data_IF_167262031323
#
_entry.id   IF_167262031323
#
_cell.length_a   1.000
_cell.length_b   1.000
_cell.length_c   1.000
_cell.angle_alpha   90.00
_cell.angle_beta   90.00
_cell.angle_gamma   90.00
#
_symmetry.space_group_name_H-M   'P 1'
#
loop_
_entity.id
_entity.type
_entity.pdbx_description
1 polymer ?
#
# COMPACT_ATOMS: atom_id res chain seq x y z
N UNK A 1 31.15 -7.13 -4.63
CA UNK A 1 30.17 -7.48 -4.55
C UNK A 1 29.84 -6.57 -3.91
N UNK A 2 28.60 -5.44 -4.17
CA UNK A 2 27.97 -4.32 -3.11
C UNK A 2 26.56 -5.28 -1.91
N UNK A 3 26.49 -5.16 -0.86
CA UNK A 3 25.43 -5.63 -0.20
C UNK A 3 24.82 -4.12 0.31
N UNK A 4 23.28 -4.43 0.50
CA UNK A 4 22.62 -3.21 1.30
C UNK A 4 22.71 -3.52 2.36
N UNK A 5 23.12 -2.47 3.08
CA UNK A 5 23.33 -2.82 4.91
C UNK A 5 21.98 -3.59 5.96
N UNK A 6 22.08 -4.26 6.59
CA UNK A 6 21.10 -5.34 7.51
C UNK A 6 19.63 -3.77 7.90
N UNK A 7 20.63 -2.76 8.62
CA UNK A 7 20.00 -1.86 9.62
C UNK A 7 19.30 -0.87 8.22
N UNK A 8 19.95 -0.43 7.49
CA UNK A 8 19.22 0.50 6.28
C UNK A 8 18.24 -0.71 5.74
N UNK A 9 17.88 -1.88 5.71
CA UNK A 9 16.50 -2.61 5.43
C UNK A 9 15.82 -2.68 6.29
N UNK A 10 16.19 -2.20 7.49
CA UNK A 10 15.15 -2.65 8.55
C UNK A 10 14.15 -0.87 8.42
N UNK A 11 15.52 -0.24 8.40
CA UNK A 11 14.81 1.51 8.32
C UNK A 11 13.66 1.36 6.93
N UNK A 12 14.31 1.27 5.58
CA UNK A 12 13.03 1.05 4.59
C UNK A 12 11.50 -0.23 5.18
N UNK A 13 12.09 -0.90 5.68
CA UNK A 13 10.83 -1.97 5.70
C UNK A 13 10.11 -0.94 6.90
N UNK A 14 10.78 -0.74 7.68
CA UNK A 14 9.42 0.45 8.61
C UNK A 14 8.91 1.12 7.91
N UNK A 15 9.31 1.66 6.66
CA UNK A 15 8.81 2.62 5.88
C UNK A 15 7.88 2.58 5.51
N UNK A 16 7.63 1.77 4.41
CA UNK A 16 7.12 0.34 3.82
C UNK A 16 5.85 0.31 4.86
N UNK A 17 6.03 -0.69 6.31
CA UNK A 17 4.94 -0.64 6.54
C UNK A 17 4.43 0.43 7.38
N UNK A 18 4.82 1.51 7.58
CA UNK A 18 3.82 2.46 8.54
C UNK A 18 3.09 3.47 6.68
N UNK A 19 4.02 3.37 5.66
CA UNK A 19 2.71 4.02 4.81
C UNK A 19 1.56 2.73 4.26
N UNK A 20 2.23 1.31 4.28
CA UNK A 20 1.08 0.61 4.17
C UNK A 20 -0.02 0.46 4.74
N UNK A 21 0.40 0.54 6.45
CA UNK A 21 -0.49 1.05 7.36
C UNK A 21 -1.71 2.37 7.30
N UNK A 22 -0.94 3.52 6.84
CA UNK A 22 -1.67 4.59 6.51
C UNK A 22 -2.77 4.35 5.28
N UNK A 23 -2.58 3.41 4.53
CA UNK A 23 -2.98 3.60 2.97
C UNK A 23 -4.39 2.55 3.58
N UNK A 24 -4.11 1.49 4.33
CA UNK A 24 -5.04 0.58 4.66
C UNK A 24 -6.25 1.16 5.90
N UNK A 25 -5.71 2.13 6.16
CA UNK A 25 -6.70 3.09 6.83
C UNK A 25 -7.58 3.69 6.13
N UNK A 26 -6.75 4.77 5.61
CA UNK A 26 -7.77 5.08 4.30
C UNK A 26 -8.61 4.42 3.44
N UNK A 27 -8.07 2.85 3.19
CA UNK A 27 -9.02 2.17 2.39
C UNK A 27 -10.08 2.31 2.92
N UNK A 28 -10.04 1.45 4.54
CA UNK A 28 -11.60 1.42 5.17
C UNK A 28 -12.30 2.40 5.62
N UNK A 29 -11.55 3.83 5.64
CA UNK A 29 -12.23 4.87 5.56
C UNK A 29 -13.18 5.21 4.51
N UNK A 30 -12.46 4.86 3.56
CA UNK A 30 -13.30 5.01 2.20
C UNK A 30 -14.43 3.93 1.94
N UNK A 31 -14.59 2.47 2.57
CA UNK A 31 -15.37 1.89 2.46
C UNK A 31 -16.67 2.09 3.37
N UNK A 32 -16.23 2.66 4.59
CA UNK A 32 -17.03 3.46 5.59
C UNK A 32 -18.14 3.89 5.08
N UNK A 33 -17.58 5.54 4.26
CA UNK A 33 -17.94 6.29 3.54
C UNK A 33 -19.10 6.07 2.90
N UNK A 34 -18.72 4.87 1.76
CA UNK A 34 -19.27 4.70 1.19
C UNK A 34 -20.49 3.85 1.21
N UNK A 35 -20.59 3.35 2.50
CA UNK A 35 -21.60 2.33 2.82
C UNK A 35 -22.34 3.49 3.35
N UNK A 36 -22.31 4.41 3.77
CA UNK A 36 -23.24 5.44 4.20
C UNK A 36 -23.70 6.31 3.22
N UNK A 37 -23.22 6.57 1.74
CA UNK A 37 -23.50 6.95 0.83
C UNK A 37 -22.90 8.17 0.34
N UNK A 38 -22.10 8.13 1.26
CA UNK A 38 -20.90 9.22 1.14
C UNK A 38 -19.75 9.61 0.40
N UNK A 39 -20.05 9.21 -0.54
CA UNK A 39 -19.21 8.58 -2.40
C UNK A 39 -17.55 9.90 -2.67
N UNK A 40 -18.08 11.06 -2.21
CA UNK A 40 -17.18 12.55 -2.55
C UNK A 40 -16.46 11.89 -1.53
N UNK A 41 -16.54 12.23 -0.41
CA UNK A 41 -15.78 11.81 0.92
C UNK A 41 -14.39 10.45 0.78
N UNK A 42 -15.65 9.39 0.00
CA UNK A 42 -15.09 7.59 -0.36
C UNK A 42 -13.57 8.03 -1.41
N UNK A 43 -14.35 9.04 -2.57
CA UNK A 43 -13.06 9.09 -3.30
C UNK A 43 -11.96 9.66 -2.74
N UNK A 44 -12.05 10.80 -1.82
CA UNK A 44 -10.99 11.37 -1.34
C UNK A 44 -9.76 10.59 -0.75
N UNK A 45 -10.91 9.77 0.54
CA UNK A 45 -9.72 8.36 1.08
C UNK A 45 -9.43 7.96 0.54
N UNK A 46 -9.75 7.33 -0.98
CA UNK A 46 -8.96 6.40 -1.97
C UNK A 46 -7.94 6.99 -2.72
N UNK A 47 -7.64 8.51 -2.67
CA UNK A 47 -7.13 9.08 -3.18
C UNK A 47 -5.90 8.93 -2.59
N UNK A 48 -5.98 9.64 -0.80
CA UNK A 48 -4.97 9.39 0.10
C UNK A 48 -4.48 7.90 0.01
N UNK A 49 -5.29 6.98 0.46
CA UNK A 49 -4.92 5.73 -0.02
C UNK A 49 -3.94 5.41 -0.82
N UNK A 50 -4.29 5.93 -2.62
CA UNK A 50 -2.92 5.90 -3.35
C UNK A 50 -2.31 6.60 -3.41
N UNK A 51 -1.82 7.69 -2.83
CA UNK A 51 -0.98 8.44 -2.09
C UNK A 51 0.36 7.86 -1.17
N UNK A 52 -0.52 7.16 -0.50
CA UNK A 52 0.62 6.46 0.99
C UNK A 52 0.91 5.01 0.10
N UNK A 53 0.50 4.41 -0.86
CA UNK A 53 0.99 3.19 -1.69
C UNK A 53 1.86 3.45 -2.14
N UNK A 54 1.51 4.10 -3.20
CA UNK A 54 2.81 5.02 -4.60
C UNK A 54 4.75 5.28 -3.37
N UNK A 55 4.02 5.75 -2.11
CA UNK A 55 5.65 6.18 -1.57
C UNK A 55 5.94 4.94 -0.94
N UNK A 56 5.05 4.21 -0.02
CA UNK A 56 5.88 2.71 -0.09
C UNK A 56 6.26 1.63 -1.39
N UNK A 57 5.46 1.80 -2.47
CA UNK A 57 5.92 1.06 -3.94
C UNK A 57 7.14 1.59 -4.30
N UNK A 58 7.53 2.40 -4.22
CA UNK A 58 8.26 3.18 -4.70
C UNK A 58 9.75 2.67 -4.14
N UNK A 59 9.74 2.72 -2.93
CA UNK A 59 10.66 1.95 -2.13
C UNK A 59 11.16 0.27 -2.20
N UNK A 60 9.93 -0.19 -2.23
CA UNK A 60 10.11 -1.54 -2.54
C UNK A 60 10.25 -1.55 -4.00
N UNK A 61 10.16 -0.79 -4.96
CA UNK A 61 10.78 -1.17 -6.42
C UNK A 61 12.20 -0.46 -6.70
N UNK A 62 12.97 0.50 -5.96
CA UNK A 62 14.38 0.75 -5.92
C UNK A 62 14.49 -0.42 -5.41
N UNK A 63 14.51 -1.19 -4.26
CA UNK A 63 15.02 -2.23 -4.09
C UNK A 63 15.04 -3.80 -4.28
N UNK A 64 13.88 -3.58 -4.83
CA UNK A 64 14.26 -4.24 -6.01
C UNK A 64 15.08 -4.39 -7.69
N UNK A 65 14.87 -3.26 -7.98
CA UNK A 65 15.61 -2.65 -9.01
C UNK A 65 17.13 -3.14 -8.28
N UNK A 66 17.48 -2.67 -7.42
CA UNK A 66 18.96 -2.86 -6.72
C UNK A 66 19.37 -4.09 -6.66
N UNK A 67 18.55 -5.12 -6.59
CA UNK A 67 18.81 -6.39 -6.59
C UNK A 67 18.77 -6.77 -7.98
N UNK A 68 18.30 -5.98 -9.05
CA UNK A 68 18.34 -6.77 -10.36
C UNK A 68 20.01 -6.18 -10.98
N UNK A 69 20.37 -5.44 -10.45
CA UNK A 69 21.24 -4.30 -10.84
C UNK A 69 22.88 -5.54 -10.31
N UNK A 70 22.60 -6.62 -9.75
CA UNK A 70 23.51 -7.67 -9.06
C UNK A 70 24.11 -6.46 -7.28
N UNK A 71 22.85 -6.30 -6.98
CA UNK A 71 23.30 -5.47 -5.37
C UNK A 71 22.92 -7.05 -4.45
N UNK A 72 23.73 -7.17 -3.61
CA UNK A 72 23.05 -8.39 -3.14
C UNK A 72 22.09 -7.65 -1.66
N UNK A 73 20.46 -8.29 -1.81
CA UNK A 73 20.01 -8.33 -0.59
C UNK A 73 19.71 -9.29 0.46
N UNK A 74 20.10 -8.96 1.96
CA UNK A 74 20.17 -9.61 2.67
C UNK A 74 18.69 -10.29 2.91
N UNK A 75 18.94 -11.61 3.37
CA UNK A 75 17.25 -12.13 3.63
C UNK A 75 17.02 -11.53 5.51
N UNK A 76 15.43 -10.94 4.83
CA UNK A 76 15.06 -10.52 6.26
C UNK A 76 13.66 -10.82 6.03
N UNK A 77 13.29 -11.30 7.09
CA UNK A 77 11.90 -11.33 7.63
C UNK A 77 10.80 -10.30 7.44
N UNK A 78 11.50 -9.06 8.29
CA UNK A 78 10.61 -7.82 8.38
C UNK A 78 10.31 -6.83 6.43
N UNK A 79 11.30 -7.38 6.20
CA UNK A 79 11.19 -6.55 4.69
C UNK A 79 10.39 -7.75 3.93
N UNK A 80 10.58 -9.19 4.35
CA UNK A 80 9.21 -10.24 3.32
C UNK A 80 7.98 -9.85 3.82
N UNK A 81 7.67 -9.52 5.35
CA UNK A 81 6.47 -8.63 5.95
C UNK A 81 5.99 -7.46 5.64
N UNK A 82 7.09 -6.33 4.97
CA UNK A 82 6.66 -5.55 4.70
C UNK A 82 6.30 -5.11 3.21
N UNK A 83 6.68 -6.19 2.38
CA UNK A 83 5.79 -6.54 1.17
C UNK A 83 5.06 -7.09 1.17
N UNK A 84 4.39 -8.40 1.91
CA UNK A 84 3.26 -9.28 1.97
C UNK A 84 2.56 -7.59 2.25
N UNK A 85 2.55 -6.68 3.31
CA UNK A 85 1.99 -5.70 3.87
C UNK A 85 1.58 -5.01 2.58
N UNK A 86 2.30 -4.70 1.88
CA UNK A 86 2.51 -3.33 1.12
C UNK A 86 1.15 -4.22 -0.20
N UNK A 87 1.76 -5.64 -0.67
CA UNK A 87 0.93 -6.03 -1.88
C UNK A 87 -0.45 -6.25 -1.51
N UNK A 88 -1.02 -6.81 0.01
CA UNK A 88 -2.05 -7.02 0.53
C UNK A 88 -2.82 -5.92 0.01
N UNK A 89 -2.09 -4.26 1.20
CA UNK A 89 -2.93 -3.17 1.06
C UNK A 89 -3.41 -2.54 -0.33
N UNK A 90 -2.62 -2.80 -1.48
CA UNK A 90 -3.22 -2.52 -2.22
C UNK A 90 -3.96 -3.45 -3.33
N UNK A 91 -4.38 -4.47 -3.12
CA UNK A 91 -5.21 -5.52 -3.51
C UNK A 91 -6.48 -5.31 -2.82
N UNK A 92 -6.14 -5.15 -1.45
CA UNK A 92 -7.38 -3.75 -0.78
C UNK A 92 -7.97 -3.06 -1.64
N UNK A 93 -7.27 -1.89 -1.79
CA UNK A 93 -7.71 -0.80 -2.41
C UNK A 93 -8.44 -1.37 -4.16
N UNK A 94 -8.09 -1.81 -4.68
CA UNK A 94 -8.61 -2.41 -6.07
C UNK A 94 -9.68 -2.87 -5.61
N UNK A 95 -10.17 -4.20 -4.68
CA UNK A 95 -11.35 -4.49 -4.20
C UNK A 95 -12.40 -3.32 -3.57
N UNK A 96 -11.85 -2.58 -2.48
CA UNK A 96 -12.68 -1.65 -2.29
C UNK A 96 -12.93 -0.48 -3.63
N UNK A 97 -12.26 -0.12 -4.30
CA UNK A 97 -12.34 0.34 -5.58
C UNK A 97 -14.07 0.12 -6.53
N UNK A 98 -14.40 -1.41 -6.80
CA UNK A 98 -15.52 -1.93 -7.09
C UNK A 98 -16.24 -2.29 -6.00
N UNK A 99 -15.82 -1.91 -4.79
CA UNK A 99 -17.17 -2.58 -3.82
C UNK A 99 -17.96 -0.74 -3.58
N UNK A 100 -17.09 0.23 -3.91
CA UNK A 100 -17.41 1.22 -4.12
C UNK A 100 -18.53 1.94 -5.44
N UNK A 101 -18.09 1.17 -6.06
CA UNK A 101 -18.95 1.16 -7.32
C UNK A 101 -20.52 0.49 -7.28
N UNK A 102 -20.12 -0.52 -6.62
CA UNK A 102 -21.67 -1.72 -6.45
C UNK A 102 -21.88 -0.58 -5.34
N UNK A 103 -21.51 -0.11 -4.44
CA UNK A 103 -22.92 0.71 -3.88
C UNK A 103 -23.23 2.08 -4.23
N UNK A 104 -22.48 2.52 -5.12
CA UNK A 104 -23.11 3.78 -6.42
C UNK A 104 -24.17 3.22 -6.91
N UNK A 105 -24.51 1.78 -7.45
CA UNK A 105 -25.10 1.31 -7.75
C UNK A 105 -26.83 0.56 -7.60
N UNK A 106 -26.20 0.44 -6.18
CA UNK A 106 -26.93 -0.37 -5.26
C UNK A 106 -28.39 0.85 -4.32
N UNK A 107 -27.45 2.08 -4.03
CA UNK A 107 -27.89 3.25 -3.77
C UNK A 107 -28.75 4.27 -4.21
N UNK A 108 -28.76 4.05 -5.59
CA UNK A 108 -29.61 4.46 -6.46
C UNK A 108 -29.13 5.08 -7.59
N UNK A 109 -28.71 4.32 -8.85
CA UNK A 109 -28.80 4.75 -10.31
C UNK A 109 -30.61 4.75 -10.49
#
# INVERSE_FOLDING_TARGET
MTAVDREALNVLSMQVILHAGNARERVFQALTQASKGNFEAAKQFLHEANQEIVSAHNVQTSTLQKEAEGVMIPYSALFGHAQDTLMTVMSELNMVKEMIKLYQKIGGG
#
